data_IF_472346005028
#
_entry.id   IF_472346005028
#
_cell.length_a   1.000
_cell.length_b   1.000
_cell.length_c   1.000
_cell.angle_alpha   90.00
_cell.angle_beta   90.00
_cell.angle_gamma   90.00
#
_symmetry.space_group_name_H-M   'P 1'
#
loop_
_entity.id
_entity.type
_entity.pdbx_description
1 polymer ?
#
# COMPACT_ATOMS: atom_id res chain seq x y z
N UNK A 1 18.85 4.85 -3.45
CA UNK A 1 17.39 4.61 -3.36
C UNK A 1 16.81 4.50 -5.00
N UNK A 2 15.29 3.50 -4.96
CA UNK A 2 15.85 3.27 -6.23
C UNK A 2 13.48 3.61 -6.48
N UNK A 3 13.23 3.88 -7.79
CA UNK A 3 11.83 3.43 -8.15
C UNK A 3 10.99 2.57 -9.09
N UNK A 4 10.08 1.98 -8.08
CA UNK A 4 9.94 0.21 -8.81
C UNK A 4 8.91 0.79 -9.66
N UNK A 5 8.93 0.04 -10.95
CA UNK A 5 7.75 0.88 -12.16
C UNK A 5 6.99 -0.62 -12.59
N UNK A 6 5.77 -0.74 -12.29
CA UNK A 6 5.16 -2.46 -12.88
C UNK A 6 4.14 -1.55 -13.88
N UNK A 7 4.29 -2.05 -14.86
CA UNK A 7 3.23 -1.69 -16.14
C UNK A 7 3.02 -3.36 -16.93
N UNK A 8 1.90 -2.62 -17.57
CA UNK A 8 1.54 -3.89 -18.60
C UNK A 8 2.84 -4.40 -19.49
N UNK A 9 3.76 -3.72 -19.82
CA UNK A 9 4.97 -4.09 -20.73
C UNK A 9 5.98 -5.40 -19.63
N UNK A 10 6.13 -4.32 -18.42
CA UNK A 10 7.04 -5.14 -17.50
C UNK A 10 7.27 -4.85 -16.15
N UNK A 11 7.94 -5.16 -15.80
CA UNK A 11 8.44 -5.04 -14.17
C UNK A 11 10.47 -4.02 -14.61
N UNK A 12 10.31 -2.96 -13.67
CA UNK A 12 11.62 -2.01 -14.30
C UNK A 12 12.00 -1.79 -12.70
N UNK A 13 12.67 -1.15 -12.35
CA UNK A 13 14.13 -0.40 -10.99
C UNK A 13 14.46 0.26 -11.62
N UNK A 14 14.45 1.57 -11.69
CA UNK A 14 15.03 2.88 -12.05
C UNK A 14 15.39 3.77 -10.86
N UNK A 15 16.29 4.10 -11.07
CA UNK A 15 17.60 5.03 -10.14
C UNK A 15 16.64 6.58 -10.13
N UNK A 16 16.30 6.91 -9.20
CA UNK A 16 15.68 7.75 -8.31
C UNK A 16 16.44 9.31 -8.31
N UNK A 17 17.46 9.31 -8.59
CA UNK A 17 19.06 10.40 -8.41
C UNK A 17 19.03 10.72 -6.90
N UNK A 18 18.45 9.94 -5.99
CA UNK A 18 19.00 10.01 -4.77
C UNK A 18 19.63 9.02 -4.32
N UNK A 19 20.65 8.64 -2.82
CA UNK A 19 21.55 8.04 -2.91
C UNK A 19 22.56 7.47 -3.32
N UNK A 20 22.77 8.39 -4.46
CA UNK A 20 24.25 7.54 -5.24
C UNK A 20 23.52 6.82 -6.80
N UNK A 21 22.35 7.06 -7.00
CA UNK A 21 21.61 6.46 -7.90
C UNK A 21 21.40 7.78 -8.88
N UNK A 22 21.95 7.33 -10.22
CA UNK A 22 21.62 7.50 -11.42
C UNK A 22 19.99 8.40 -11.70
N UNK A 23 19.12 9.28 -11.81
CA UNK A 23 18.19 9.65 -12.02
C UNK A 23 17.57 9.03 -13.63
N UNK A 24 16.21 8.07 -13.26
CA UNK A 24 16.21 7.63 -15.05
C UNK A 24 16.66 6.52 -15.68
N UNK A 25 18.15 5.97 -14.64
CA UNK A 25 18.39 4.94 -15.20
C UNK A 25 18.41 3.69 -14.37
N UNK A 26 17.68 2.98 -16.07
CA UNK A 26 17.68 1.28 -15.46
C UNK A 26 18.61 0.32 -15.08
N UNK A 27 18.13 -0.10 -13.97
CA UNK A 27 19.15 -1.04 -12.96
C UNK A 27 18.50 -2.32 -13.27
N UNK A 28 17.55 -2.53 -13.29
CA UNK A 28 16.78 -4.24 -13.71
C UNK A 28 15.63 -4.26 -14.02
N UNK A 29 15.18 -5.39 -15.41
CA UNK A 29 14.00 -5.44 -15.58
C UNK A 29 13.59 -6.56 -15.98
N UNK A 30 12.23 -6.91 -15.38
CA UNK A 30 11.55 -8.45 -15.86
C UNK A 30 10.23 -7.99 -16.79
N UNK A 31 10.40 -8.73 -18.18
CA UNK A 31 9.11 -8.98 -18.72
C UNK A 31 8.07 -9.83 -18.63
N UNK A 32 9.09 -10.22 -17.94
CA UNK A 32 7.95 -11.88 -17.35
C UNK A 32 6.53 -11.50 -16.14
N UNK A 33 7.02 -10.15 -15.54
CA UNK A 33 6.01 -9.89 -14.17
C UNK A 33 5.64 -8.46 -14.89
N UNK A 34 4.22 -8.68 -14.84
CA UNK A 34 3.62 -7.35 -15.52
C UNK A 34 2.42 -7.11 -15.21
N UNK A 35 1.93 -5.72 -14.65
CA UNK A 35 0.47 -5.80 -14.27
C UNK A 35 -0.15 -6.37 -14.63
N UNK A 36 -1.42 -6.63 -13.64
CA UNK A 36 -2.75 -6.93 -14.30
C UNK A 36 -3.77 -6.18 -13.76
N UNK A 37 -5.50 -6.56 -13.95
CA UNK A 37 -6.25 -5.67 -13.48
C UNK A 37 -6.37 -6.15 -11.95
N UNK A 38 -6.59 -5.08 -10.85
CA UNK A 38 -6.76 -5.22 -9.51
C UNK A 38 -5.23 -6.04 -8.82
N UNK A 39 -3.73 -5.32 -9.30
CA UNK A 39 -2.59 -6.18 -9.04
C UNK A 39 -2.18 -4.61 -7.78
N UNK A 40 -1.37 -5.20 -6.55
CA UNK A 40 -1.24 -4.21 -5.99
C UNK A 40 0.71 -4.77 -5.80
N UNK A 41 1.78 -3.54 -5.92
CA UNK A 41 2.81 -3.77 -5.90
C UNK A 41 3.43 -2.77 -4.61
N UNK A 42 3.45 -3.62 -3.59
CA UNK A 42 3.83 -2.92 -1.86
C UNK A 42 5.87 -3.23 -1.83
N UNK A 43 5.94 -2.19 -0.89
CA UNK A 43 7.79 -2.45 -0.81
C UNK A 43 7.47 -2.40 0.99
N UNK A 44 8.35 -3.59 1.34
CA UNK A 44 8.41 -4.09 2.38
C UNK A 44 9.37 -4.54 3.08
N UNK A 45 10.45 -3.95 4.04
CA UNK A 45 11.54 -4.78 4.85
C UNK A 45 12.17 -5.28 3.63
N UNK A 46 13.16 -4.31 2.75
CA UNK A 46 13.68 -4.40 1.60
C UNK A 46 13.53 -5.59 0.16
N UNK A 47 11.77 -6.08 1.00
CA UNK A 47 11.19 -6.77 -0.51
C UNK A 47 10.23 -6.24 -0.84
N UNK A 48 10.15 -7.15 -2.48
CA UNK A 48 8.85 -6.40 -2.96
C UNK A 48 7.75 -8.05 -2.85
N UNK A 49 6.50 -7.13 -3.21
CA UNK A 49 5.12 -8.00 -2.86
C UNK A 49 4.01 -7.79 -3.89
N UNK A 50 3.84 -8.55 -4.47
CA UNK A 50 3.26 -8.57 -5.83
C UNK A 50 1.73 -9.37 -4.99
N UNK A 51 0.74 -8.53 -5.25
CA UNK A 51 -0.75 -9.15 -4.82
C UNK A 51 -1.27 -9.53 -6.18
N UNK A 52 -2.23 -10.13 -6.85
CA UNK A 52 -2.87 -10.06 -8.16
C UNK A 52 -4.11 -10.33 -7.68
N UNK A 53 -4.91 -9.51 -8.11
CA UNK A 53 -6.53 -9.18 -8.01
C UNK A 53 -6.83 -9.35 -5.77
N UNK A 54 -7.48 -10.32 -5.53
CA UNK A 54 -7.69 -10.23 -4.24
C UNK A 54 -7.45 -11.62 -4.07
N UNK A 55 -6.41 -12.23 -4.47
CA UNK A 55 -5.71 -13.67 -3.81
C UNK A 55 -5.44 -13.63 -2.78
N UNK A 56 -5.10 -14.39 -1.91
CA UNK A 56 -4.49 -15.05 -1.01
C UNK A 56 -3.04 -15.01 -1.05
N UNK A 57 -2.69 -15.97 -1.90
CA UNK A 57 -1.19 -16.27 -2.54
C UNK A 57 -0.74 -14.64 -3.33
N UNK A 58 0.61 -13.71 -2.29
CA UNK A 58 1.27 -12.97 -2.49
C UNK A 58 2.67 -13.82 -3.18
N UNK A 59 3.06 -13.10 -4.48
CA UNK A 59 4.88 -13.24 -5.27
C UNK A 59 5.34 -12.36 -3.76
N UNK A 60 6.63 -13.00 -3.71
CA UNK A 60 7.88 -12.13 -2.89
C UNK A 60 8.50 -12.06 -4.03
N UNK A 61 9.49 -10.55 -4.40
CA UNK A 61 9.81 -10.46 -5.85
C UNK A 61 11.41 -9.88 -5.29
N UNK A 62 12.66 -10.19 -5.11
CA UNK A 62 13.53 -10.55 -5.14
C UNK A 62 14.06 -8.60 -5.45
N UNK A 63 14.61 -7.23 -4.64
CA UNK A 63 14.38 -6.10 -5.29
C UNK A 63 16.17 -5.87 -5.86
N UNK A 64 16.56 -6.77 -5.88
CA UNK A 64 18.10 -6.57 -6.99
C UNK A 64 17.51 -7.56 -8.32
N UNK A 65 17.46 -8.15 -7.99
CA UNK A 65 17.20 -9.28 -10.04
C UNK A 65 15.41 -9.32 -10.52
N UNK A 66 14.97 -8.75 -9.43
CA UNK A 66 13.20 -8.44 -9.95
C UNK A 66 12.84 -9.84 -9.78
N UNK A 67 13.36 -10.95 -9.72
CA UNK A 67 12.79 -12.32 -9.88
C UNK A 67 11.68 -12.78 -8.47
N UNK A 68 10.86 -13.00 -8.82
CA UNK A 68 10.15 -13.95 -7.92
C UNK A 68 10.91 -15.30 -7.13
N UNK A 69 10.74 -15.25 -5.69
CA UNK A 69 11.34 -15.83 -4.85
C UNK A 69 10.87 -16.48 -3.90
N UNK A 70 9.66 -16.55 -4.16
CA UNK A 70 8.45 -17.28 -3.10
C UNK A 70 7.36 -16.66 -3.11
N UNK A 71 6.48 -17.25 -2.27
CA UNK A 71 5.30 -16.94 -1.95
C UNK A 71 4.77 -16.88 -0.69
N UNK A 72 3.87 -15.90 -0.40
CA UNK A 72 3.19 -15.89 1.05
C UNK A 72 1.82 -16.09 1.06
N UNK A 73 0.95 -17.11 1.80
CA UNK A 73 -0.29 -17.51 1.63
C UNK A 73 -1.13 -16.47 3.20
N UNK A 74 -1.76 -15.90 2.61
CA UNK A 74 -2.43 -14.69 3.61
C UNK A 74 -3.78 -15.13 4.31
N UNK A 75 -3.84 -15.40 5.87
CA UNK A 75 -4.58 -15.82 6.29
C UNK A 75 -6.04 -15.60 5.41
N UNK A 76 -7.40 -16.55 5.65
CA UNK A 76 -8.65 -15.82 5.07
C UNK A 76 -9.31 -14.95 5.53
N UNK A 77 -9.34 -14.26 6.54
CA UNK A 77 -9.37 -12.95 7.02
C UNK A 77 -8.83 -11.93 6.88
N UNK A 78 -7.58 -11.68 6.13
CA UNK A 78 -6.98 -10.80 5.15
C UNK A 78 -6.89 -10.73 3.89
N UNK A 79 -7.51 -11.80 3.54
CA UNK A 79 -7.75 -12.12 2.27
C UNK A 79 -8.61 -10.51 1.22
N UNK A 80 -9.82 -10.14 2.51
CA UNK A 80 -10.75 -9.30 1.83
C UNK A 80 -10.52 -7.81 2.09
N UNK A 81 -9.33 -7.34 2.92
CA UNK A 81 -9.38 -6.81 3.46
C UNK A 81 -8.16 -5.67 2.63
N UNK A 82 -7.82 -4.49 3.00
CA UNK A 82 -6.78 -3.34 2.24
C UNK A 82 -5.53 -3.78 3.11
N UNK A 83 -4.59 -4.45 2.26
CA UNK A 83 -2.82 -4.28 2.64
C UNK A 83 -2.71 -3.08 2.11
N UNK A 84 -1.38 -2.56 3.13
CA UNK A 84 -0.40 -1.61 2.89
C UNK A 84 0.56 -1.89 3.44
N UNK A 85 1.69 -1.45 3.32
CA UNK A 85 2.56 -1.30 3.83
C UNK A 85 3.40 0.24 4.10
N UNK A 86 4.01 0.76 5.78
CA UNK A 86 4.62 2.07 5.42
C UNK A 86 6.02 1.67 5.46
N UNK A 87 6.46 0.56 4.53
CA UNK A 87 8.09 0.44 4.02
C UNK A 87 8.43 -0.29 5.44
N UNK A 88 8.13 -0.84 6.51
CA UNK A 88 8.85 -1.90 7.40
C UNK A 88 8.07 -2.63 7.90
N UNK A 89 6.67 -2.72 8.15
CA UNK A 89 5.69 -3.45 8.81
C UNK A 89 4.34 -3.64 7.37
N UNK A 90 3.55 -4.93 7.38
CA UNK A 90 2.34 -4.65 6.58
C UNK A 90 1.33 -4.49 7.82
N UNK A 91 0.06 -3.76 7.49
CA UNK A 91 -1.09 -3.39 8.05
C UNK A 91 -1.91 -4.00 7.20
N UNK A 92 -2.95 -4.53 8.00
CA UNK A 92 -4.51 -4.66 7.80
C UNK A 92 -5.55 -3.46 7.67
N UNK A 93 -6.24 -2.53 6.94
CA UNK A 93 -6.90 -1.84 6.72
C UNK A 93 -8.56 -2.21 6.69
N UNK A 94 -9.30 -1.63 7.52
CA UNK A 94 -11.00 -1.87 7.73
C UNK A 94 -11.71 -0.99 8.18
N UNK A 95 -12.85 -0.69 7.43
CA UNK A 95 -13.74 0.49 7.75
C UNK A 95 -14.85 0.16 8.90
N UNK A 96 -15.32 0.20 9.95
CA UNK A 96 -16.34 0.08 10.50
C UNK A 96 -17.66 0.70 10.19
N UNK A 97 -18.93 0.26 10.45
CA UNK A 97 -20.00 0.74 9.82
C UNK A 97 -19.90 1.88 10.47
N UNK A 98 -19.29 2.30 11.52
CA UNK A 98 -19.36 4.14 12.21
C UNK A 98 -18.38 4.45 11.46
N UNK A 99 -17.91 4.22 10.23
CA UNK A 99 -16.76 5.48 9.76
C UNK A 99 -15.49 5.33 10.10
N UNK A 100 -15.11 4.17 10.68
CA UNK A 100 -13.91 4.11 11.36
C UNK A 100 -12.90 3.62 10.62
N UNK A 101 -11.82 3.80 10.49
CA UNK A 101 -10.82 3.44 9.78
C UNK A 101 -9.58 2.50 11.17
N UNK A 102 -9.88 1.39 11.02
CA UNK A 102 -8.63 0.82 11.95
C UNK A 102 -7.69 -0.18 11.16
N UNK A 103 -6.31 0.35 11.60
CA UNK A 103 -5.27 -0.34 11.13
C UNK A 103 -4.65 -1.25 12.07
N UNK A 104 -4.55 -2.68 11.70
CA UNK A 104 -4.16 -3.33 12.48
C UNK A 104 -2.59 -3.82 11.90
N UNK A 105 -1.51 -3.38 12.44
CA UNK A 105 0.05 -4.06 11.99
C UNK A 105 -0.36 -5.87 12.16
N UNK A 106 0.13 -6.52 11.05
CA UNK A 106 0.29 -7.72 10.82
C UNK A 106 2.00 -8.53 11.32
N UNK A 107 2.42 -9.58 11.41
CA UNK A 107 3.54 -9.97 11.99
C UNK A 107 3.97 -10.47 10.38
N UNK A 108 5.24 -11.27 10.47
CA UNK A 108 5.73 -11.88 9.19
C UNK A 108 4.92 -12.78 8.41
N UNK A 109 3.94 -13.36 9.12
CA UNK A 109 2.99 -14.38 9.04
C UNK A 109 1.51 -13.66 8.13
N UNK A 110 1.69 -12.84 8.38
CA UNK A 110 0.32 -11.54 8.06
C UNK A 110 -0.89 -11.90 8.89
N UNK A 111 -0.09 -12.00 10.18
CA UNK A 111 -1.72 -12.52 11.30
C UNK A 111 -1.72 -11.14 12.20
N UNK A 112 -3.02 -10.82 12.46
CA UNK A 112 -2.93 -9.36 13.43
C UNK A 112 -2.06 -9.88 14.04
N UNK A 113 -1.08 -8.87 14.96
CA UNK A 113 -0.90 -8.21 16.19
C UNK A 113 -2.13 -8.17 17.17
N UNK A 114 -1.98 -9.12 18.19
CA UNK A 114 -2.81 -9.05 19.33
C UNK A 114 -2.93 -7.26 20.26
N UNK A 115 -1.46 -6.92 20.66
CA UNK A 115 -1.02 -5.91 21.41
C UNK A 115 -2.44 -4.75 21.18
N UNK A 116 -3.09 -4.43 22.18
CA UNK A 116 -3.74 -2.81 21.76
C UNK A 116 -2.90 -1.85 21.52
N UNK A 117 -1.77 -1.76 21.43
CA UNK A 117 -1.19 -0.41 21.51
C UNK A 117 -0.96 -0.01 20.29
N UNK A 118 -0.68 -1.27 19.40
CA UNK A 118 -0.49 -0.87 17.99
C UNK A 118 -1.25 -0.71 16.60
N UNK A 119 -2.25 -0.95 17.53
CA UNK A 119 -3.99 -0.85 16.44
C UNK A 119 -3.99 0.85 16.63
N UNK A 120 -4.03 1.34 15.39
CA UNK A 120 -4.34 2.87 15.13
C UNK A 120 -6.23 2.35 14.90
N UNK A 121 -6.98 3.45 14.99
CA UNK A 121 -8.10 4.06 14.80
C UNK A 121 -8.24 5.42 14.65
N UNK A 122 -8.98 5.53 13.27
CA UNK A 122 -9.65 7.42 13.25
C UNK A 122 -10.50 7.16 12.60
N UNK A 123 -11.34 8.05 13.15
CA UNK A 123 -12.80 8.25 12.64
C UNK A 123 -12.74 9.55 11.48
N UNK A 124 -13.08 8.80 10.18
CA UNK A 124 -13.11 9.36 8.91
C UNK A 124 -13.67 11.15 9.09
N UNK A 125 -14.48 10.98 9.56
CA UNK A 125 -14.96 12.26 9.85
C UNK A 125 -14.59 13.61 10.48
N UNK A 126 -13.00 12.65 11.50
CA UNK A 126 -12.64 13.35 12.43
C UNK A 126 -10.90 14.07 11.67
N UNK A 127 -11.01 13.75 10.33
CA UNK A 127 -10.27 13.76 9.72
C UNK A 127 -9.74 14.81 9.11
N UNK A 128 -9.01 15.65 9.16
CA UNK A 128 -8.66 16.87 8.13
C UNK A 128 -8.17 16.72 6.64
N UNK A 129 -8.40 17.53 5.93
CA UNK A 129 -7.19 16.87 4.78
C UNK A 129 -5.22 17.72 5.00
N UNK A 130 -4.98 17.45 5.26
CA UNK A 130 -3.17 17.37 5.13
C UNK A 130 -2.63 17.24 3.83
N UNK A 131 -2.69 18.58 3.52
CA UNK A 131 -1.39 18.82 2.18
C UNK A 131 -0.09 18.02 2.49
N UNK A 132 0.34 16.83 2.36
CA UNK A 132 1.67 16.25 2.51
C UNK A 132 2.86 16.61 1.42
N UNK A 133 3.78 17.16 1.42
CA UNK A 133 4.57 17.69 0.64
C UNK A 133 4.35 18.98 -0.55
N UNK A 134 3.32 19.16 -0.75
CA UNK A 134 3.28 20.58 -1.12
C UNK A 134 4.03 21.43 -1.17
N UNK A 135 4.82 22.34 -1.76
CA UNK A 135 5.81 23.37 -1.37
C UNK A 135 5.23 24.60 -1.97
N UNK A 136 4.10 24.53 -1.87
CA UNK A 136 3.53 25.70 -2.23
C UNK A 136 2.63 25.85 -1.71
N UNK A 137 1.64 27.49 -1.25
CA UNK A 137 0.32 27.23 -0.28
C UNK A 137 -0.32 27.14 -1.39
N UNK A 138 -1.47 26.26 -0.98
CA UNK A 138 -2.23 25.88 -1.27
C UNK A 138 -3.65 26.78 -1.50
N UNK A 139 -3.96 27.23 -2.63
CA UNK A 139 -4.22 28.42 -3.42
C UNK A 139 -6.13 28.28 -2.79
N UNK A 140 -6.29 27.40 -2.51
CA UNK A 140 -7.82 27.01 -2.35
C UNK A 140 -7.60 26.39 -0.49
N UNK A 141 -8.49 26.60 0.14
CA UNK A 141 -8.86 25.91 1.38
C UNK A 141 -9.69 24.73 0.76
N UNK A 142 -8.99 23.64 0.99
CA UNK A 142 -9.49 22.57 1.03
C UNK A 142 -10.52 22.17 2.31
N UNK A 143 -11.29 21.77 2.67
CA UNK A 143 -12.26 21.70 3.56
C UNK A 143 -11.56 20.55 4.42
N UNK A 144 -11.23 21.69 5.79
CA UNK A 144 -10.52 21.22 7.18
C UNK A 144 -11.00 19.58 7.51
N UNK A 145 -12.20 19.17 7.18
CA UNK A 145 -13.48 17.58 7.41
C UNK A 145 -13.93 17.58 6.13
N UNK A 146 -14.35 16.26 6.19
CA UNK A 146 -15.29 15.20 5.35
C UNK A 146 -16.66 16.57 5.17
N UNK A 147 -17.46 17.02 4.58
CA UNK A 147 -18.71 17.07 4.39
C UNK A 147 -19.45 16.14 5.03
N UNK A 148 -20.65 16.57 6.04
CA UNK A 148 -21.40 16.38 6.41
C UNK A 148 -22.46 15.20 5.11
N UNK A 149 -22.85 15.17 4.47
CA UNK A 149 -23.69 14.84 3.31
C UNK A 149 -22.79 13.25 2.84
N UNK A 150 -21.38 13.77 2.65
CA UNK A 150 -20.75 12.74 2.72
C UNK A 150 -20.42 11.51 3.53
N UNK A 151 -20.38 11.83 4.29
CA UNK A 151 -20.36 10.69 5.59
C UNK A 151 -20.82 9.41 5.30
N UNK A 152 -22.02 9.31 4.96
CA UNK A 152 -23.15 8.63 4.45
C UNK A 152 -22.98 7.37 3.45
N UNK A 153 -21.77 7.87 2.27
CA UNK A 153 -21.42 7.56 1.48
C UNK A 153 -19.99 6.75 1.12
N UNK A 154 -19.35 6.92 2.40
CA UNK A 154 -17.89 6.44 2.60
C UNK A 154 -18.06 4.84 3.24
N UNK A 155 -19.51 4.78 3.77
CA UNK A 155 -20.11 3.67 4.33
C UNK A 155 -20.38 2.24 3.02
N UNK A 156 -20.76 3.10 1.72
CA UNK A 156 -21.05 1.80 0.91
C UNK A 156 -20.64 1.97 -0.13
N UNK A 157 -19.32 1.73 -0.48
CA UNK A 157 -18.72 1.30 -1.50
C UNK A 157 -16.88 1.09 -1.54
N UNK A 158 -17.19 -0.20 -0.15
CA UNK A 158 -16.02 -1.25 0.22
C UNK A 158 -16.51 -2.16 0.89
N UNK A 159 -17.55 -2.48 0.31
CA UNK A 159 -18.29 -3.81 0.72
C UNK A 159 -18.85 -4.76 -0.56
#
# INVERSE_FOLDING_TARGET
MYVYVLNYVGFYKIGSGLQETVLGKLYASNSQIKATRNCLLTFCNGSLYLRRGQSSCISVIDTDSLRDIGEVILPTDCVQTALFSDGSSFYHASVTSQSTLHLIPLNDSFVPLAEPKSRHSVRLTDVSFCCMGDTKTTPYQLPLTIPKYLHSKCSNRLS
#
